data_IF_174807938057
#
_entry.id   IF_174807938057
#
_cell.length_a   1.000
_cell.length_b   1.000
_cell.length_c   1.000
_cell.angle_alpha   90.00
_cell.angle_beta   90.00
_cell.angle_gamma   90.00
#
_symmetry.space_group_name_H-M   'P 1'
#
loop_
_entity.id
_entity.type
_entity.pdbx_description
1 polymer ?
#
# COMPACT_ATOMS: atom_id res chain seq x y z
N UNK A 1 26.69 3.32 8.22
CA UNK A 1 27.04 4.05 8.46
C UNK A 1 29.06 3.61 8.39
N UNK A 2 29.02 2.18 8.68
CA UNK A 2 30.13 1.72 9.23
C UNK A 2 31.00 0.95 8.01
N UNK A 3 29.46 1.03 7.20
CA UNK A 3 30.18 0.28 5.48
C UNK A 3 30.26 0.89 5.09
N UNK A 4 29.51 2.45 4.92
CA UNK A 4 29.88 3.35 4.16
C UNK A 4 29.33 2.75 2.73
N UNK A 5 28.50 1.91 2.35
CA UNK A 5 27.71 1.69 1.18
C UNK A 5 26.22 1.41 1.51
N UNK A 6 25.29 1.45 0.06
CA UNK A 6 24.50 1.02 0.28
C UNK A 6 24.56 -0.33 -0.01
N UNK A 7 23.21 -1.44 0.46
CA UNK A 7 23.34 -2.36 0.62
C UNK A 7 21.89 -2.99 -0.43
N UNK A 8 22.30 -4.35 -0.78
CA UNK A 8 21.00 -4.88 -1.77
C UNK A 8 20.26 -5.44 -0.74
N UNK A 9 18.97 -6.28 -1.04
CA UNK A 9 18.09 -6.43 -0.38
C UNK A 9 18.63 -7.80 0.22
N UNK A 10 19.24 -9.02 -0.61
CA UNK A 10 20.05 -9.95 -0.28
C UNK A 10 21.38 -9.84 0.51
N UNK A 11 21.69 -9.07 1.14
CA UNK A 11 22.83 -8.16 1.64
C UNK A 11 22.32 -8.07 2.85
N UNK A 12 21.14 -8.21 3.16
CA UNK A 12 20.31 -7.66 4.78
C UNK A 12 19.83 -9.06 4.92
N UNK A 13 20.13 -9.74 6.52
CA UNK A 13 19.58 -10.23 7.26
C UNK A 13 19.46 -10.56 8.28
N UNK A 14 17.77 -10.16 8.97
CA UNK A 14 17.44 -9.51 10.01
C UNK A 14 17.48 -8.10 10.35
N UNK A 15 17.71 -7.16 9.57
CA UNK A 15 17.84 -5.97 9.50
C UNK A 15 19.24 -5.50 9.62
N UNK A 16 19.83 -6.76 9.71
CA UNK A 16 21.50 -6.70 9.93
C UNK A 16 22.12 -6.59 8.56
N UNK A 17 23.26 -6.25 8.38
CA UNK A 17 24.15 -6.33 6.98
C UNK A 17 24.68 -7.51 7.15
N UNK A 18 24.73 -8.79 6.60
CA UNK A 18 25.57 -10.15 5.89
C UNK A 18 27.15 -9.79 6.44
N UNK A 19 27.46 -8.74 5.85
CA UNK A 19 28.87 -8.42 6.23
C UNK A 19 29.21 -7.02 7.33
N UNK A 20 29.58 -7.89 8.50
CA UNK A 20 29.86 -7.42 10.16
C UNK A 20 28.70 -6.84 11.48
N UNK A 21 27.72 -7.93 10.34
CA UNK A 21 26.33 -7.44 11.13
C UNK A 21 25.54 -6.60 11.88
N UNK A 22 25.90 -5.45 11.03
CA UNK A 22 25.53 -4.07 11.16
C UNK A 22 24.02 -3.18 11.10
N UNK A 23 23.46 -3.29 11.94
CA UNK A 23 21.86 -2.46 11.51
C UNK A 23 21.66 -1.66 10.58
N UNK A 24 20.93 -1.84 9.90
CA UNK A 24 20.54 -1.23 8.39
C UNK A 24 19.24 -1.01 8.49
N UNK A 25 18.97 0.52 8.09
CA UNK A 25 17.85 0.65 8.20
C UNK A 25 17.64 1.39 6.60
N UNK A 26 16.35 1.56 6.26
CA UNK A 26 15.66 2.21 4.87
C UNK A 26 15.51 3.58 4.79
N UNK A 27 16.36 4.47 3.83
CA UNK A 27 16.67 5.93 3.79
C UNK A 27 16.29 6.41 3.03
N UNK A 28 16.03 7.39 2.10
CA UNK A 28 15.81 7.85 1.24
C UNK A 28 16.98 8.59 0.74
N UNK A 29 17.99 8.49 -0.57
CA UNK A 29 19.05 8.68 -1.01
C UNK A 29 19.01 9.31 -2.55
N UNK A 30 19.69 10.19 -2.84
CA UNK A 30 20.07 10.59 -4.31
C UNK A 30 21.28 9.45 -4.88
N UNK A 31 19.89 9.31 -5.99
CA UNK A 31 20.74 7.73 -6.64
C UNK A 31 20.50 7.60 -7.93
N UNK A 32 20.97 6.96 -8.94
CA UNK A 32 20.65 6.98 -10.38
C UNK A 32 19.78 6.26 -10.67
N UNK A 33 18.45 6.36 -11.28
CA UNK A 33 16.97 5.42 -11.67
C UNK A 33 17.16 5.47 -12.94
N UNK A 34 16.42 4.17 -13.03
CA UNK A 34 15.86 3.67 -14.95
C UNK A 34 15.13 4.10 -14.70
N UNK A 35 13.94 5.15 -15.25
CA UNK A 35 12.43 4.82 -15.44
C UNK A 35 12.10 4.03 -16.32
N UNK A 36 12.06 2.17 -15.98
CA UNK A 36 11.71 1.50 -16.50
C UNK A 36 10.20 1.14 -16.95
N UNK A 37 9.33 1.96 -15.81
CA UNK A 37 7.60 1.96 -16.26
C UNK A 37 7.58 2.79 -17.41
N UNK A 38 8.12 4.12 -17.58
CA UNK A 38 7.85 4.65 -18.99
C UNK A 38 8.00 3.95 -20.50
N UNK A 39 8.67 2.86 -20.41
CA UNK A 39 8.45 1.55 -21.33
C UNK A 39 7.34 0.87 -21.60
N UNK A 40 6.39 0.76 -20.41
CA UNK A 40 5.39 -0.22 -20.40
C UNK A 40 4.13 -0.28 -21.45
N UNK A 41 3.59 0.85 -21.94
CA UNK A 41 3.27 0.98 -22.59
C UNK A 41 3.95 0.73 -24.14
N UNK A 42 4.90 1.02 -24.39
CA UNK A 42 5.50 0.74 -25.89
C UNK A 42 5.60 -0.55 -25.62
N UNK A 43 5.94 -1.60 -25.02
CA UNK A 43 6.53 -2.79 -24.55
C UNK A 43 5.22 -3.64 -25.01
N UNK A 44 4.16 -3.32 -24.06
CA UNK A 44 2.90 -3.85 -24.61
C UNK A 44 2.42 -3.71 -26.33
N UNK A 45 2.74 -2.86 -26.86
CA UNK A 45 2.43 -2.50 -27.89
C UNK A 45 3.24 -3.11 -29.02
N UNK A 46 4.70 -3.24 -28.99
CA UNK A 46 5.19 -3.91 -29.35
C UNK A 46 5.27 -5.41 -29.62
N UNK A 47 4.53 -6.13 -28.61
CA UNK A 47 4.52 -7.01 -28.71
C UNK A 47 3.13 -7.65 -29.82
N UNK A 48 2.45 -7.35 -30.24
CA UNK A 48 1.61 -7.12 -31.15
C UNK A 48 2.48 -7.83 -32.52
N UNK A 49 3.48 -6.89 -32.85
CA UNK A 49 4.24 -7.06 -34.04
C UNK A 49 5.29 -8.12 -34.05
N UNK A 50 5.26 -9.15 -33.15
CA UNK A 50 6.46 -10.02 -32.73
C UNK A 50 5.81 -11.60 -33.12
N UNK A 51 6.84 -12.02 -33.95
CA UNK A 51 6.30 -13.80 -34.54
C UNK A 51 6.75 -14.68 -33.29
N UNK A 52 5.88 -14.01 -32.10
CA UNK A 52 6.20 -15.30 -30.80
C UNK A 52 4.97 -15.77 -30.72
N UNK A 53 5.13 -17.07 -30.26
CA UNK A 53 4.38 -17.73 -29.82
C UNK A 53 3.16 -17.11 -28.85
N UNK A 54 1.91 -16.76 -28.98
CA UNK A 54 0.95 -16.70 -27.53
C UNK A 54 1.07 -16.75 -26.19
N UNK A 55 1.58 -18.19 -25.66
CA UNK A 55 1.99 -17.47 -24.45
C UNK A 55 2.39 -17.30 -24.15
N UNK A 56 3.74 -16.95 -24.94
CA UNK A 56 5.19 -15.97 -24.70
C UNK A 56 4.54 -14.50 -24.72
N UNK A 57 3.79 -14.00 -25.22
CA UNK A 57 3.23 -12.72 -25.28
C UNK A 57 2.29 -12.67 -24.42
N UNK A 58 1.39 -13.35 -23.69
CA UNK A 58 0.31 -13.43 -22.53
C UNK A 58 1.34 -13.22 -21.25
N UNK A 59 2.39 -13.87 -21.56
CA UNK A 59 3.38 -14.12 -20.10
C UNK A 59 3.98 -12.46 -19.85
N UNK A 60 4.19 -12.19 -21.45
CA UNK A 60 4.69 -10.56 -21.31
C UNK A 60 3.85 -9.84 -20.36
N UNK A 61 2.44 -10.24 -21.18
CA UNK A 61 1.60 -8.77 -20.64
C UNK A 61 1.12 -9.03 -19.11
N UNK A 62 0.73 -10.15 -18.52
CA UNK A 62 0.57 -10.75 -17.91
C UNK A 62 1.86 -10.08 -16.49
N UNK A 63 3.32 -10.32 -16.69
CA UNK A 63 4.27 -9.53 -16.19
C UNK A 63 4.06 -7.81 -16.31
N UNK A 64 3.74 -7.26 -17.06
CA UNK A 64 3.77 -5.78 -17.74
C UNK A 64 2.60 -5.14 -16.32
N UNK A 65 1.46 -6.17 -16.34
CA UNK A 65 0.46 -5.50 -15.91
C UNK A 65 -0.45 -4.38 -15.76
N UNK A 66 -0.58 -4.18 -17.02
CA UNK A 66 -1.73 -2.94 -17.22
C UNK A 66 -2.88 -3.10 -16.58
N UNK A 67 -3.11 -2.29 -15.71
CA UNK A 67 -4.18 -1.87 -15.14
C UNK A 67 -4.99 -0.80 -15.19
N UNK A 68 -6.30 -0.59 -15.17
CA UNK A 68 -7.34 0.40 -15.69
C UNK A 68 -8.07 0.75 -14.37
N UNK A 69 -8.10 1.88 -13.91
CA UNK A 69 -8.94 2.37 -12.57
C UNK A 69 -8.93 3.67 -12.49
N UNK A 70 -9.78 4.22 -11.67
CA UNK A 70 -10.11 5.85 -10.89
C UNK A 70 -9.09 6.22 -10.03
N UNK A 71 -8.52 7.07 -10.23
CA UNK A 71 -7.66 8.60 -8.73
C UNK A 71 -9.58 8.54 -8.20
N UNK A 72 -9.11 8.19 -6.59
CA UNK A 72 -10.49 8.93 -6.22
C UNK A 72 -9.55 9.70 -4.60
N UNK A 73 -10.08 11.11 -4.52
CA UNK A 73 -10.10 11.65 -3.64
C UNK A 73 -10.45 11.65 -2.43
N UNK A 74 -10.07 11.95 -1.87
CA UNK A 74 -10.16 11.96 -0.19
C UNK A 74 -10.18 13.05 0.54
N UNK A 75 -10.88 13.48 1.08
CA UNK A 75 -10.75 14.98 2.38
C UNK A 75 -10.43 14.42 3.32
N UNK A 76 -9.47 14.85 4.25
CA UNK A 76 -9.24 14.76 5.45
C UNK A 76 -9.78 15.76 6.23
N UNK A 77 -10.66 15.19 7.59
CA UNK A 77 -11.85 15.75 8.26
C UNK A 77 -10.77 16.77 9.16
N UNK A 78 -11.67 17.98 9.32
CA UNK A 78 -10.84 19.24 10.07
C UNK A 78 -9.86 20.06 9.22
N UNK A 79 -9.78 19.12 7.90
CA UNK A 79 -8.52 19.96 7.25
C UNK A 79 -9.00 20.26 5.63
N UNK A 80 -8.16 21.18 5.00
CA UNK A 80 -8.02 21.05 3.50
C UNK A 80 -7.43 20.32 2.40
N UNK A 81 -6.75 19.31 3.46
CA UNK A 81 -5.78 18.28 2.27
C UNK A 81 -6.68 17.81 1.89
N UNK A 82 -6.11 16.67 0.78
CA UNK A 82 -6.69 15.68 0.28
C UNK A 82 -5.58 15.09 -0.26
N UNK A 83 -6.09 13.81 0.34
CA UNK A 83 -5.37 12.68 -0.61
C UNK A 83 -5.75 11.51 -1.56
N UNK A 84 -4.78 11.04 -2.61
CA UNK A 84 -5.58 10.09 -3.66
C UNK A 84 -5.06 9.25 -3.73
N UNK A 85 -6.16 8.09 -4.03
CA UNK A 85 -6.10 6.63 -3.72
C UNK A 85 -6.20 6.08 -5.31
N UNK A 86 -5.48 5.30 -5.64
CA UNK A 86 -6.12 4.61 -7.40
C UNK A 86 -6.65 3.34 -7.09
N UNK A 87 -7.66 3.01 -7.66
CA UNK A 87 -8.29 1.81 -7.62
C UNK A 87 -8.82 1.43 -8.71
N UNK A 88 -8.95 0.11 -8.77
CA UNK A 88 -9.63 -0.65 -10.28
C UNK A 88 -11.07 -0.93 -9.73
N UNK A 89 -11.24 -0.70 -8.54
CA UNK A 89 -12.74 -1.11 -7.95
C UNK A 89 -13.28 0.17 -7.84
N UNK A 90 -13.74 1.10 -8.36
CA UNK A 90 -14.47 2.76 -7.88
C UNK A 90 -15.58 1.59 -7.48
N UNK A 91 -16.61 1.30 -8.32
CA UNK A 91 -17.82 0.65 -7.80
C UNK A 91 -17.81 0.39 -6.01
N UNK A 92 -16.76 -0.49 -5.91
CA UNK A 92 -17.23 -0.77 -4.53
C UNK A 92 -17.31 0.56 -3.22
N UNK A 93 -16.79 1.69 -3.87
CA UNK A 93 -16.51 2.56 -2.91
C UNK A 93 -17.08 3.36 -1.74
N UNK A 94 -18.21 2.62 -2.18
CA UNK A 94 -19.80 2.94 -0.79
C UNK A 94 -19.38 1.62 0.32
N UNK A 95 -18.21 0.81 -0.03
CA UNK A 95 -18.15 -0.16 1.06
C UNK A 95 -16.66 0.17 1.61
N UNK A 96 -16.27 1.36 1.63
CA UNK A 96 -15.17 1.41 2.05
C UNK A 96 -15.01 2.50 3.30
N UNK A 97 -14.64 1.06 4.44
CA UNK A 97 -15.15 1.59 5.96
C UNK A 97 -13.39 2.64 6.59
N UNK A 98 -12.83 2.14 5.94
CA UNK A 98 -11.41 2.88 6.17
C UNK A 98 -10.72 2.87 5.35
N UNK A 99 -9.59 3.93 5.42
CA UNK A 99 -7.91 4.34 4.58
C UNK A 99 -6.82 3.62 5.44
N UNK A 100 -5.82 3.28 4.45
CA UNK A 100 -4.22 3.21 4.98
C UNK A 100 -3.44 4.21 4.16
N UNK A 101 -2.63 4.54 4.78
CA UNK A 101 -1.51 4.94 4.55
C UNK A 101 -0.40 4.29 4.28
N UNK A 102 1.02 4.31 4.07
CA UNK A 102 2.19 3.72 4.31
C UNK A 102 2.68 4.31 5.49
N UNK A 103 3.55 3.71 6.54
CA UNK A 103 3.87 4.57 7.64
C UNK A 103 4.91 5.62 6.87
N UNK A 104 5.49 5.73 6.20
CA UNK A 104 6.54 7.06 5.37
C UNK A 104 5.38 8.15 4.68
N UNK A 105 4.38 7.88 4.69
CA UNK A 105 3.75 9.15 3.66
C UNK A 105 3.59 10.25 4.70
N UNK A 106 4.07 11.04 3.84
CA UNK A 106 4.24 12.41 4.10
C UNK A 106 3.32 13.18 4.88
N UNK A 107 1.95 12.95 4.53
CA UNK A 107 0.63 13.44 5.68
C UNK A 107 0.59 12.99 7.12
N UNK A 108 0.94 11.79 7.17
CA UNK A 108 1.16 10.60 8.55
C UNK A 108 1.57 11.42 9.88
N UNK A 109 3.08 12.84 9.84
CA UNK A 109 3.01 13.24 10.27
C UNK A 109 2.42 14.41 10.70
N UNK A 110 1.68 14.76 9.94
CA UNK A 110 0.73 16.07 10.24
C UNK A 110 -0.70 15.65 10.73
N UNK A 111 -1.38 14.87 10.32
CA UNK A 111 -2.88 14.35 10.61
C UNK A 111 -2.51 13.33 12.13
N UNK A 112 -1.51 12.90 12.39
CA UNK A 112 -1.49 12.38 13.67
C UNK A 112 -1.64 13.01 14.75
N UNK A 113 -3.22 12.51 15.57
CA UNK A 113 -3.18 13.36 16.50
C UNK A 113 -2.40 13.14 17.75
N UNK A 114 -2.23 14.14 18.61
CA UNK A 114 -1.35 13.89 19.86
C UNK A 114 -1.31 12.47 20.70
N UNK A 115 -2.72 12.37 20.77
CA UNK A 115 -2.69 10.64 21.49
C UNK A 115 -2.51 9.77 20.82
N UNK A 116 -2.12 9.82 19.44
CA UNK A 116 -1.92 8.28 18.48
C UNK A 116 -0.38 8.62 18.54
N UNK A 117 0.59 10.06 18.51
CA UNK A 117 1.38 10.37 18.45
C UNK A 117 2.57 9.14 18.77
N UNK A 118 2.83 8.86 19.82
CA UNK A 118 3.83 7.80 20.59
C UNK A 118 3.58 6.09 19.56
N UNK A 119 2.15 6.23 19.46
CA UNK A 119 2.19 4.88 18.78
C UNK A 119 2.46 4.63 17.24
N UNK A 120 2.37 5.85 16.38
CA UNK A 120 2.61 5.79 15.38
C UNK A 120 4.13 5.84 15.20
N UNK A 121 4.66 6.49 16.02
CA UNK A 121 6.06 6.66 15.70
C UNK A 121 6.73 5.13 16.15
N UNK A 122 5.93 4.72 16.86
CA UNK A 122 6.31 2.82 17.74
C UNK A 122 6.41 2.32 16.20
N UNK A 123 5.04 2.59 16.00
CA UNK A 123 5.06 1.67 14.83
C UNK A 123 6.25 1.78 13.80
N UNK A 124 6.13 3.35 12.93
CA UNK A 124 6.90 3.68 12.02
C UNK A 124 8.59 3.36 12.21
N UNK A 125 8.93 3.25 13.41
CA UNK A 125 10.44 2.76 13.77
C UNK A 125 10.36 1.20 13.46
N UNK A 126 9.15 0.47 13.71
CA UNK A 126 9.07 -1.09 13.80
C UNK A 126 8.88 -1.18 12.24
N UNK A 127 8.75 -0.69 11.50
CA UNK A 127 8.42 -1.05 9.93
C UNK A 127 9.62 -0.51 9.44
N UNK A 128 10.72 0.41 9.63
CA UNK A 128 11.74 1.21 8.99
C UNK A 128 13.07 0.14 8.65
N UNK A 129 12.76 -1.30 9.80
CA UNK A 129 14.03 -2.27 8.87
C UNK A 129 13.27 -3.35 8.30
N UNK A 130 12.03 -3.39 8.14
CA UNK A 130 11.61 -4.14 6.82
C UNK A 130 11.72 -4.01 5.98
N UNK A 131 11.99 -5.15 4.84
CA UNK A 131 11.84 -5.18 3.43
C UNK A 131 10.85 -5.18 2.87
N UNK A 132 10.56 -4.65 1.56
CA UNK A 132 9.07 -4.47 0.37
C UNK A 132 8.54 -5.61 0.85
N UNK A 133 9.11 -6.81 0.47
CA UNK A 133 8.91 -8.35 0.41
C UNK A 133 8.74 -9.17 1.11
N UNK A 134 9.10 -8.14 2.83
CA UNK A 134 8.39 -8.55 4.46
C UNK A 134 6.95 -7.89 4.37
N UNK A 135 7.19 -6.91 3.77
CA UNK A 135 5.56 -6.13 4.30
C UNK A 135 4.83 -6.28 3.55
N UNK A 136 4.78 -6.83 2.50
CA UNK A 136 3.84 -7.40 1.46
C UNK A 136 3.30 -8.98 1.50
N UNK A 137 4.10 -10.16 2.26
CA UNK A 137 4.00 -11.44 2.23
C UNK A 137 2.09 -11.31 3.02
N UNK A 138 1.64 -12.22 2.19
CA UNK A 138 0.17 -12.45 2.52
C UNK A 138 -0.31 -13.18 3.50
N UNK A 139 0.44 -14.54 3.64
CA UNK A 139 0.50 -15.14 4.86
C UNK A 139 0.68 -14.31 6.74
N UNK A 140 0.89 -12.88 6.60
CA UNK A 140 1.37 -12.32 7.36
C UNK A 140 0.26 -11.82 8.65
N UNK A 141 0.52 -12.17 9.93
CA UNK A 141 -0.59 -11.11 10.48
C UNK A 141 -0.88 -9.35 10.23
N UNK A 142 -1.78 -9.08 10.20
CA UNK A 142 -1.82 -8.11 9.53
C UNK A 142 -1.59 -6.42 11.13
N UNK A 143 -0.79 -5.65 10.56
CA UNK A 143 -0.84 -5.14 11.67
C UNK A 143 -0.87 -3.09 11.24
N UNK A 144 -1.27 -2.45 11.91
CA UNK A 144 -1.82 -1.37 12.01
C UNK A 144 -1.85 -0.73 13.34
N UNK A 145 -2.03 0.81 13.07
CA UNK A 145 -1.73 1.73 14.05
C UNK A 145 -2.90 2.97 13.69
N UNK A 146 -4.24 3.52 14.31
CA UNK A 146 -4.76 4.44 14.09
C UNK A 146 -4.34 5.63 14.33
N UNK A 147 -4.60 6.27 13.03
CA UNK A 147 -3.66 8.35 13.44
C UNK A 147 -4.42 8.97 14.34
N UNK A 148 -5.48 8.65 14.67
CA UNK A 148 -6.66 9.64 15.13
C UNK A 148 -7.15 10.51 14.09
N UNK A 149 -6.72 10.36 13.26
CA UNK A 149 -7.85 11.22 12.05
C UNK A 149 -8.57 10.37 10.88
N UNK A 150 -9.38 10.88 10.58
CA UNK A 150 -10.73 10.61 9.37
C UNK A 150 -10.71 10.87 8.34
N UNK A 151 -11.16 10.27 7.24
CA UNK A 151 -11.60 10.86 6.33
C UNK A 151 -12.29 11.14 5.54
N UNK A 152 -13.26 11.78 4.75
CA UNK A 152 -14.33 11.38 4.14
C UNK A 152 -14.83 10.59 3.20
N UNK A 153 -15.63 10.19 3.05
CA UNK A 153 -15.80 8.75 1.74
C UNK A 153 -16.75 9.88 0.89
N UNK A 154 -16.34 9.69 -0.46
CA UNK A 154 -16.35 11.34 -1.42
C UNK A 154 -17.87 10.84 -1.87
N UNK A 155 -18.38 9.64 -1.78
CA UNK A 155 -19.60 8.82 -2.56
C UNK A 155 -20.61 9.05 -1.24
N UNK A 156 -20.63 9.08 -0.09
CA UNK A 156 -22.01 8.75 1.03
C UNK A 156 -21.32 9.60 1.84
N UNK A 157 -20.25 10.76 2.27
CA UNK A 157 -20.08 11.74 2.72
C UNK A 157 -19.38 11.03 4.51
N UNK A 158 -19.45 9.55 4.25
CA UNK A 158 -19.17 8.96 5.54
C UNK A 158 -17.79 9.51 6.26
N UNK A 159 -17.48 9.39 7.70
CA UNK A 159 -16.32 9.89 8.05
C UNK A 159 -15.56 8.58 7.96
N UNK A 160 -14.35 7.85 7.65
CA UNK A 160 -14.12 6.54 7.93
C UNK A 160 -12.48 6.78 8.45
N UNK A 161 -12.17 5.85 9.21
CA UNK A 161 -10.52 6.19 9.99
C UNK A 161 -9.52 6.28 8.97
N UNK A 162 -8.31 6.60 9.23
CA UNK A 162 -7.42 6.46 8.25
C UNK A 162 -6.09 5.60 9.32
N UNK A 163 -5.65 5.17 9.12
CA UNK A 163 -4.46 3.84 9.38
C UNK A 163 -3.21 4.06 8.98
N UNK A 164 -2.18 3.90 9.39
CA UNK A 164 -1.21 3.22 9.15
C UNK A 164 -0.82 1.98 9.04
N UNK A 165 -0.37 0.97 8.27
CA UNK A 165 -0.07 0.05 7.72
C UNK A 165 1.65 -0.44 7.24
N UNK A 166 2.01 -1.47 7.51
CA UNK A 166 3.44 -2.00 6.88
C UNK A 166 3.01 -2.60 5.44
N UNK A 167 2.17 -3.38 5.30
CA UNK A 167 1.03 -3.90 3.64
C UNK A 167 0.93 -2.90 2.60
N UNK A 168 1.07 -1.04 3.00
CA UNK A 168 0.87 -0.48 1.86
C UNK A 168 2.47 0.18 1.52
N UNK A 169 2.67 0.12 1.06
CA UNK A 169 4.17 0.92 0.57
C UNK A 169 4.21 2.26 -0.38
N UNK A 170 5.19 2.77 0.70
CA UNK A 170 5.30 4.61 -0.31
C UNK A 170 5.64 4.68 -1.81
N UNK A 171 6.51 3.33 -2.35
CA UNK A 171 7.07 3.39 -2.92
C UNK A 171 6.15 2.77 -4.31
N UNK A 172 4.48 1.83 -3.87
CA UNK A 172 3.44 1.91 -5.19
C UNK A 172 2.26 3.08 -4.81
N UNK A 173 1.80 2.96 -6.59
CA UNK A 173 1.00 4.07 -6.67
C UNK A 173 0.90 5.42 -5.68
N UNK A 174 0.14 5.79 -4.69
CA UNK A 174 0.03 7.16 -4.04
C UNK A 174 0.71 7.33 -2.98
N UNK A 175 1.21 5.70 -2.04
CA UNK A 175 1.16 5.48 -0.95
C UNK A 175 -0.14 5.30 0.00
N UNK A 176 -1.34 5.46 -0.34
CA UNK A 176 -2.14 4.99 0.05
C UNK A 176 -3.50 4.19 -0.60
N UNK A 177 -4.34 3.96 0.48
CA UNK A 177 -5.27 3.18 -0.08
C UNK A 177 -6.71 3.21 0.61
N UNK A 178 -7.63 3.03 -0.07
CA UNK A 178 -9.04 2.85 0.52
C UNK A 178 -9.16 1.32 0.83
N UNK A 179 -9.69 0.84 1.67
CA UNK A 179 -10.02 -0.83 2.33
C UNK A 179 -11.32 -0.92 2.22
N UNK A 180 -11.93 -2.35 1.28
CA UNK A 180 -13.17 -2.57 1.27
C UNK A 180 -13.17 -3.65 1.79
N UNK A 181 -13.40 -3.79 2.69
CA UNK A 181 -13.36 -5.28 3.66
C UNK A 181 -14.24 -6.65 3.31
N UNK A 182 -15.31 -6.37 2.66
CA UNK A 182 -16.40 -6.69 2.15
C UNK A 182 -16.12 -7.84 1.19
N UNK A 183 -14.63 -6.91 -0.38
CA UNK A 183 -14.48 -7.57 -1.05
C UNK A 183 -13.55 -7.39 -1.06
N UNK A 184 -12.39 -7.56 -0.06
CA UNK A 184 -11.01 -8.29 -0.07
C UNK A 184 -9.97 -8.67 0.86
N UNK A 185 -9.53 -9.88 0.32
CA UNK A 185 -9.17 -10.59 1.70
C UNK A 185 -8.20 -10.15 2.92
N UNK A 186 -7.20 -8.82 2.46
CA UNK A 186 -6.77 -8.29 3.23
C UNK A 186 -7.52 -7.13 3.88
N UNK A 187 -8.33 -6.75 3.60
CA UNK A 187 -8.90 -5.48 4.35
C UNK A 187 -10.25 -6.23 5.18
N UNK A 188 -10.23 -7.38 4.87
CA UNK A 188 -11.03 -8.29 5.47
C UNK A 188 -10.84 -8.61 6.70
N UNK A 189 -9.19 -9.41 6.79
CA UNK A 189 -8.58 -9.43 7.78
C UNK A 189 -8.50 -8.64 8.85
N UNK A 190 -7.64 -7.38 8.40
CA UNK A 190 -7.56 -6.39 8.91
C UNK A 190 -8.82 -5.64 10.14
N UNK A 191 -10.04 -5.35 8.99
CA UNK A 191 -11.03 -4.77 9.59
C UNK A 191 -11.71 -6.11 10.79
N UNK A 192 -11.40 -7.30 10.66
CA UNK A 192 -11.78 -8.63 11.75
C UNK A 192 -11.01 -8.14 12.78
N UNK A 193 -9.07 -7.60 13.06
CA UNK A 193 -8.56 -7.53 13.79
C UNK A 193 -9.02 -6.31 14.63
N UNK A 194 -9.26 -5.21 14.03
CA UNK A 194 -9.35 -3.84 15.05
C UNK A 194 -10.58 -3.60 14.71
N UNK A 195 -11.69 -4.75 14.80
CA UNK A 195 -13.10 -3.97 14.84
C UNK A 195 -13.88 -3.12 13.93
N UNK A 196 -13.26 -3.04 12.64
CA UNK A 196 -14.01 -2.21 12.09
C UNK A 196 -14.55 -2.54 11.21
N UNK A 197 -16.21 -1.40 10.69
CA UNK A 197 -17.55 -1.96 10.14
C UNK A 197 -16.79 -2.78 8.69
N UNK A 198 -17.49 -3.53 8.12
CA UNK A 198 -17.63 -4.67 7.44
C UNK A 198 -19.04 -4.12 6.34
N UNK A 199 -19.21 -3.45 5.20
CA UNK A 199 -20.26 -3.01 4.62
C UNK A 199 -20.28 -3.68 3.22
N UNK A 200 -20.94 -5.23 2.86
CA UNK A 200 -21.11 -5.55 1.69
C UNK A 200 -21.73 -4.45 0.80
N UNK A 201 -21.43 -4.19 -0.73
CA UNK A 201 -21.99 -3.74 -1.32
C UNK A 201 -22.16 -4.17 -2.56
N UNK A 202 -21.74 -5.21 -2.92
CA UNK A 202 -21.86 -6.18 -4.28
C UNK A 202 -23.06 -7.33 -3.81
N UNK A 203 -23.88 -7.92 -4.39
CA UNK A 203 -24.39 -9.21 -4.79
C UNK A 203 -24.13 -10.48 -4.95
N UNK A 204 -24.35 -11.41 -4.14
CA UNK A 204 -23.66 -12.59 -4.41
C UNK A 204 -22.33 -12.55 -3.46
N UNK A 205 -22.14 -14.07 -3.62
CA UNK A 205 -20.90 -14.84 -2.74
C UNK A 205 -21.19 -14.50 -0.98
N UNK A 206 -20.53 -15.49 -0.14
CA UNK A 206 -20.03 -15.12 1.00
C UNK A 206 -19.60 -14.87 1.32
N UNK A 207 -19.39 -13.65 1.96
CA UNK A 207 -18.24 -12.80 2.50
C UNK A 207 -17.28 -13.16 3.35
N UNK A 208 -17.18 -14.83 3.94
CA UNK A 208 -16.69 -15.37 5.19
C UNK A 208 -16.00 -16.12 4.38
N UNK A 209 -16.14 -16.79 2.96
CA UNK A 209 -15.70 -17.66 1.84
C UNK A 209 -14.96 -17.05 0.83
N UNK A 210 -15.43 -15.78 0.43
CA UNK A 210 -14.95 -15.28 -0.62
C UNK A 210 -14.22 -13.86 -0.85
N UNK A 211 -14.33 -13.00 0.75
CA UNK A 211 -13.66 -11.75 0.89
C UNK A 211 -11.94 -11.64 0.45
#
# INVERSE_FOLDING_TARGET
PELKAVLANEEVIDGKSERGGYPVIRKPMRQWVLKITEYAERLLADLDDLDWPEATKQMQRNWIGKSIGANVDFKIDGTNKVFTVFTTRCDTLFGATYCVMAPEHPYVEEITTDVQKAAVEAYKESCASKSDLERTELNKDKTGVFTGAYAINPVNGKKIPIWISDYVLASYGTGAIMAVPAHDDRDYEFAKKFGIEIIPVLEGGNIEEEA
#
